data_IF_418912686493
#
_entry.id   IF_418912686493
#
_cell.length_a   1.000
_cell.length_b   1.000
_cell.length_c   1.000
_cell.angle_alpha   90.00
_cell.angle_beta   90.00
_cell.angle_gamma   90.00
#
_symmetry.space_group_name_H-M   'P 1'
#
loop_
_entity.id
_entity.type
_entity.pdbx_description
1 polymer ?
#
# COMPACT_ATOMS: atom_id res chain seq x y z
N UNK A 1 3.40 1.46 -8.71
CA UNK A 1 4.31 1.21 -8.33
C UNK A 1 4.01 0.74 -6.95
N UNK A 2 5.05 -0.52 -6.77
CA UNK A 2 4.72 -1.42 -5.23
C UNK A 2 5.87 -0.58 -4.38
N UNK A 3 5.60 -0.62 -2.98
CA UNK A 3 6.25 0.06 -1.93
C UNK A 3 6.77 -1.00 -1.53
N UNK A 4 7.73 -1.75 -1.83
CA UNK A 4 8.43 -2.92 -0.97
C UNK A 4 8.79 -2.47 0.31
N UNK A 5 9.26 -1.28 0.73
CA UNK A 5 9.29 -0.74 2.14
C UNK A 5 8.80 -1.60 3.01
N UNK A 6 7.46 -1.64 3.08
CA UNK A 6 6.18 -2.12 3.85
C UNK A 6 5.88 -3.45 3.87
N UNK A 7 6.43 -4.12 3.41
CA UNK A 7 6.16 -5.51 2.61
C UNK A 7 6.35 -6.57 3.81
N UNK A 8 7.80 -6.45 4.46
CA UNK A 8 8.47 -7.52 5.11
C UNK A 8 7.90 -6.77 6.45
N UNK A 9 7.32 -5.62 6.99
CA UNK A 9 6.78 -4.87 7.98
C UNK A 9 5.18 -5.54 8.11
N UNK A 10 4.54 -5.83 7.12
CA UNK A 10 3.37 -6.21 6.73
C UNK A 10 2.78 -7.65 6.63
N UNK A 11 3.75 -8.18 6.16
CA UNK A 11 3.49 -9.60 6.49
C UNK A 11 4.17 -10.38 7.42
N UNK A 12 4.84 -9.91 8.42
CA UNK A 12 5.76 -10.32 9.67
C UNK A 12 4.25 -10.01 10.90
N UNK A 13 3.61 -9.02 10.54
CA UNK A 13 2.62 -8.69 11.68
C UNK A 13 1.58 -9.66 11.64
N UNK A 14 0.58 -10.04 13.12
CA UNK A 14 -0.08 -11.00 13.34
C UNK A 14 -1.48 -10.93 12.15
N UNK A 15 -1.53 -9.65 11.90
CA UNK A 15 -2.82 -9.64 11.15
C UNK A 15 -2.50 -8.61 9.48
N UNK A 16 -2.09 -9.53 9.18
CA UNK A 16 -1.64 -8.85 7.64
C UNK A 16 -2.41 -7.59 7.36
N UNK A 17 -3.67 -7.89 6.69
CA UNK A 17 -4.47 -7.43 6.14
C UNK A 17 -4.80 -6.06 6.71
N UNK A 18 -5.36 -6.19 7.84
CA UNK A 18 -5.49 -4.64 8.92
C UNK A 18 -4.29 -4.31 8.75
N UNK A 19 -3.10 -4.51 8.68
CA UNK A 19 -1.53 -3.66 9.30
C UNK A 19 -1.98 -3.41 7.67
N UNK A 20 -1.82 -4.08 6.50
CA UNK A 20 -1.90 -3.35 5.32
C UNK A 20 -2.60 -2.03 4.87
N UNK A 21 -3.82 -2.38 5.69
CA UNK A 21 -4.85 -0.87 5.55
C UNK A 21 -4.73 -0.11 6.32
N UNK A 22 -4.28 -0.35 7.64
CA UNK A 22 -3.77 0.91 8.50
C UNK A 22 -2.42 2.05 8.03
N UNK A 23 -1.74 1.06 7.25
CA UNK A 23 -0.60 1.83 6.45
C UNK A 23 -1.35 2.50 5.32
N UNK A 24 -1.77 2.22 4.27
CA UNK A 24 -2.42 2.60 3.22
C UNK A 24 -3.11 3.47 3.81
N UNK A 25 -4.18 3.76 4.96
CA UNK A 25 -4.53 4.85 5.18
C UNK A 25 -3.68 5.77 6.02
N UNK A 26 -3.09 5.78 6.67
CA UNK A 26 -2.16 6.73 7.00
C UNK A 26 -1.12 7.39 5.92
N UNK A 27 -0.87 6.42 4.76
CA UNK A 27 -0.77 7.45 3.85
C UNK A 27 -1.36 8.51 2.60
N UNK A 28 -2.55 7.43 2.57
CA UNK A 28 -3.23 8.82 1.89
C UNK A 28 -3.93 10.02 2.68
N UNK A 29 -3.77 9.60 4.19
CA UNK A 29 -4.06 10.68 4.89
C UNK A 29 -2.55 11.86 4.71
N UNK A 30 -1.91 11.21 4.70
CA UNK A 30 -0.22 11.86 4.67
C UNK A 30 -0.36 12.95 3.40
N UNK A 31 -0.70 12.01 2.35
CA UNK A 31 -0.45 12.26 1.25
C UNK A 31 -1.42 12.67 0.05
N UNK A 32 -2.00 13.63 0.04
CA UNK A 32 -3.35 13.15 -0.54
C UNK A 32 -3.13 13.66 -2.34
N UNK A 33 -1.87 13.47 -2.63
CA UNK A 33 -1.72 13.67 -3.99
C UNK A 33 -1.46 12.24 -4.89
N UNK A 34 -1.44 11.57 -4.02
CA UNK A 34 -0.79 10.38 -4.52
C UNK A 34 -2.40 9.01 -3.63
N UNK A 35 -2.57 8.22 -4.69
CA UNK A 35 -3.65 7.22 -3.87
C UNK A 35 -2.66 5.40 -3.69
N UNK A 36 -3.10 5.33 -2.23
CA UNK A 36 -2.40 4.05 -1.94
C UNK A 36 -3.69 2.52 -2.04
N UNK A 37 -3.05 1.59 -2.40
CA UNK A 37 -4.11 0.57 -2.07
C UNK A 37 -3.21 -0.50 -1.52
N UNK A 38 -4.15 -1.63 -0.92
CA UNK A 38 -3.77 -2.52 -0.53
C UNK A 38 -3.86 -3.54 -1.27
N UNK A 39 -2.97 -4.36 -1.95
CA UNK A 39 -2.88 -5.89 -3.45
C UNK A 39 -2.21 -6.70 -2.71
N UNK A 40 -2.57 -8.01 -3.11
CA UNK A 40 -1.81 -9.34 -3.03
C UNK A 40 -0.96 -9.39 -4.27
N UNK A 41 0.22 -9.14 -3.78
CA UNK A 41 1.54 -9.80 -4.63
C UNK A 41 1.42 -11.15 -4.81
N UNK A 42 1.41 -11.34 -6.55
CA UNK A 42 1.13 -12.11 -7.15
C UNK A 42 2.71 -13.24 -7.25
N UNK A 43 2.45 -14.33 -6.94
CA UNK A 43 3.51 -15.33 -6.43
C UNK A 43 4.11 -15.42 -5.50
N UNK A 44 3.84 -14.80 -4.39
CA UNK A 44 3.86 -14.87 -3.04
C UNK A 44 2.86 -14.63 -2.09
N UNK A 45 2.89 -14.95 -0.61
CA UNK A 45 1.35 -14.93 -0.24
C UNK A 45 1.77 -14.08 0.68
N UNK A 46 1.49 -12.84 0.15
CA UNK A 46 1.78 -11.66 1.48
C UNK A 46 0.40 -10.43 0.31
N UNK A 47 0.65 -8.95 1.27
CA UNK A 47 -0.02 -7.84 1.01
C UNK A 47 1.00 -7.13 0.30
N UNK A 48 1.02 -6.47 -0.31
CA UNK A 48 1.58 -4.83 -0.81
C UNK A 48 0.85 -3.85 -0.31
N UNK A 49 1.66 -2.61 -0.53
CA UNK A 49 1.19 -1.22 -1.10
C UNK A 49 1.46 -0.87 -2.05
N UNK A 50 0.44 -0.68 -3.00
CA UNK A 50 0.72 0.14 -3.83
C UNK A 50 0.09 1.54 -4.61
N UNK A 51 1.22 2.18 -5.06
CA UNK A 51 1.01 3.50 -4.83
C UNK A 51 0.64 3.92 -6.13
N UNK A 52 -0.13 4.57 -6.45
CA UNK A 52 -1.26 5.27 -7.77
C UNK A 52 -0.91 6.68 -7.75
N UNK A 53 -0.13 7.53 -8.87
CA UNK A 53 0.03 8.57 -8.66
C UNK A 53 -1.12 9.24 -9.77
N UNK A 54 -1.79 10.02 -9.25
CA UNK A 54 -2.98 11.24 -9.64
C UNK A 54 -2.78 11.98 -10.43
N UNK A 55 -1.74 12.57 -10.37
CA UNK A 55 -1.65 13.93 -11.34
C UNK A 55 -1.81 13.59 -12.81
N UNK A 56 -1.69 13.07 -13.02
CA UNK A 56 -1.80 12.94 -14.48
C UNK A 56 -2.73 13.32 -15.08
N UNK A 57 -4.60 12.79 -14.33
CA UNK A 57 -5.25 13.34 -14.57
C UNK A 57 -5.68 14.34 -14.77
N UNK A 58 -5.22 15.41 -14.50
CA UNK A 58 -5.49 16.53 -14.19
C UNK A 58 -5.61 17.34 -15.87
N UNK A 59 -5.63 16.94 -16.30
CA UNK A 59 -5.16 17.49 -17.38
C UNK A 59 -6.42 17.80 -17.73
#
# INVERSE_FOLDING_TARGET
>A
MILHNYTSKINRSKYPQQTARKIANDLNKNDPFNNYLVSLEIGSKGYIIEKLEIRGMNR
#
